data_IF_505128091508
#
_entry.id   IF_505128091508
#
_cell.length_a   1.000
_cell.length_b   1.000
_cell.length_c   1.000
_cell.angle_alpha   90.00
_cell.angle_beta   90.00
_cell.angle_gamma   90.00
#
_symmetry.space_group_name_H-M   'P 1'
#
loop_
_entity.id
_entity.type
_entity.pdbx_description
1 polymer ?
#
# COMPACT_ATOMS: atom_id res chain seq x y z
N UNK A 1 11.28 -35.43 22.38
CA UNK A 1 11.86 -34.38 22.29
C UNK A 1 10.56 -33.14 22.87
N UNK A 2 10.67 -32.18 23.68
CA UNK A 2 9.66 -31.64 24.24
C UNK A 2 9.18 -30.34 23.52
N UNK A 3 8.25 -30.46 22.96
CA UNK A 3 7.96 -29.34 22.33
C UNK A 3 7.37 -27.93 23.30
N UNK A 4 8.89 -27.15 23.29
CA UNK A 4 8.88 -25.86 24.09
C UNK A 4 7.55 -24.72 23.58
N UNK A 5 6.94 -24.53 25.17
CA UNK A 5 5.26 -23.87 24.48
C UNK A 5 5.57 -22.56 23.83
N UNK A 6 5.22 -21.82 22.57
CA UNK A 6 5.40 -20.94 22.16
C UNK A 6 5.42 -19.60 22.46
N UNK A 7 5.15 -19.43 23.99
CA UNK A 7 5.30 -18.49 24.76
C UNK A 7 6.47 -17.94 25.45
N UNK A 8 7.13 -19.78 25.54
CA UNK A 8 8.37 -19.51 26.14
C UNK A 8 9.29 -19.09 25.51
N UNK A 9 9.40 -19.55 23.80
CA UNK A 9 10.33 -19.15 22.73
C UNK A 9 9.87 -17.50 22.39
N UNK A 10 9.05 -16.84 23.21
CA UNK A 10 8.72 -15.33 22.64
C UNK A 10 9.13 -14.80 24.13
N UNK A 11 9.18 -15.52 25.28
CA UNK A 11 9.83 -15.00 26.52
C UNK A 11 11.41 -14.79 26.34
N UNK A 12 12.17 -16.06 25.69
CA UNK A 12 13.26 -15.78 25.31
C UNK A 12 13.84 -14.97 24.50
N UNK A 13 13.03 -14.77 23.57
CA UNK A 13 13.22 -13.31 22.74
C UNK A 13 13.35 -12.05 23.23
N UNK A 14 12.48 -11.85 23.98
CA UNK A 14 12.60 -10.48 24.67
C UNK A 14 13.38 -10.01 25.78
N UNK A 15 13.67 -11.74 26.29
CA UNK A 15 15.24 -11.13 27.42
C UNK A 15 16.52 -11.17 26.59
N UNK A 16 16.70 -11.45 25.36
CA UNK A 16 17.91 -11.26 24.17
C UNK A 16 17.68 -9.93 23.90
N UNK A 17 16.77 -9.31 23.46
CA UNK A 17 16.79 -8.02 23.14
C UNK A 17 16.62 -6.71 23.73
N UNK A 18 16.41 -7.15 25.44
CA UNK A 18 16.68 -6.11 26.39
C UNK A 18 18.42 -5.92 26.76
N UNK A 19 19.13 -7.30 26.48
CA UNK A 19 20.50 -7.38 26.66
C UNK A 19 21.57 -6.78 25.85
N UNK A 20 20.89 -6.63 24.18
CA UNK A 20 21.65 -5.99 23.11
C UNK A 20 21.60 -3.94 23.48
N UNK A 21 20.93 -4.03 24.25
CA UNK A 21 20.24 -2.53 23.81
C UNK A 21 21.71 -1.59 24.99
N UNK A 22 22.84 -2.34 25.22
CA UNK A 22 24.26 -1.58 25.33
C UNK A 22 25.37 -1.38 24.00
N UNK A 23 24.90 -0.69 22.69
CA UNK A 23 25.78 -0.23 22.29
C UNK A 23 25.56 -0.98 20.56
N UNK A 24 25.02 -0.56 20.26
CA UNK A 24 25.21 0.05 18.62
C UNK A 24 24.23 0.81 17.79
N UNK A 25 24.81 1.91 17.08
CA UNK A 25 24.49 3.11 16.14
C UNK A 25 23.08 2.24 15.49
N UNK A 26 22.13 3.37 15.88
CA UNK A 26 20.77 3.64 15.22
C UNK A 26 21.20 3.91 13.84
N UNK A 27 20.85 3.09 12.78
CA UNK A 27 20.75 2.97 11.83
C UNK A 27 19.73 3.32 10.77
N UNK A 28 19.01 4.21 10.58
CA UNK A 28 17.08 4.00 9.88
C UNK A 28 17.41 3.08 8.66
N UNK A 29 17.40 1.84 8.70
CA UNK A 29 17.78 0.96 7.32
C UNK A 29 15.92 1.11 7.08
N UNK A 30 15.82 1.62 5.95
CA UNK A 30 14.35 2.09 4.81
C UNK A 30 13.85 0.42 4.95
N UNK A 31 12.75 -0.06 5.18
CA UNK A 31 12.14 -1.02 4.54
C UNK A 31 12.14 -1.89 3.08
N UNK A 32 12.66 -1.34 2.67
CA UNK A 32 13.04 -1.49 1.25
C UNK A 32 14.29 -2.27 1.03
N UNK A 33 15.20 -1.84 1.64
CA UNK A 33 16.47 -2.31 1.59
C UNK A 33 17.06 -3.32 2.69
N UNK A 34 16.27 -3.19 3.51
CA UNK A 34 16.73 -4.20 4.90
C UNK A 34 16.77 -5.72 3.63
N UNK A 35 17.22 -6.41 3.48
CA UNK A 35 17.54 -8.00 2.99
C UNK A 35 16.73 -8.60 4.33
N UNK A 36 15.58 -9.69 3.66
CA UNK A 36 14.53 -10.68 4.45
C UNK A 36 15.62 -11.52 5.32
N UNK A 37 17.24 -11.09 5.98
CA UNK A 37 17.50 -12.35 6.72
C UNK A 37 17.66 -11.39 8.45
N UNK A 38 16.65 -11.49 9.30
CA UNK A 38 17.03 -11.86 10.47
C UNK A 38 16.35 -13.07 10.55
N UNK A 39 17.59 -14.28 10.34
CA UNK A 39 17.10 -15.29 11.20
C UNK A 39 17.43 -15.35 12.01
N UNK A 40 16.09 -15.80 13.16
CA UNK A 40 15.82 -16.61 13.98
C UNK A 40 14.50 -17.29 14.17
N UNK A 41 13.68 -16.53 13.41
CA UNK A 41 12.42 -17.48 13.49
C UNK A 41 11.68 -17.03 12.49
N UNK A 42 11.92 -17.93 10.93
CA UNK A 42 11.18 -17.99 9.96
C UNK A 42 10.29 -18.96 9.63
N UNK A 43 9.83 -19.32 10.95
CA UNK A 43 8.23 -19.93 11.07
C UNK A 43 7.59 -19.23 11.97
N UNK A 44 6.18 -19.36 11.45
CA UNK A 44 5.13 -18.49 12.15
C UNK A 44 4.60 -17.25 11.44
N UNK A 45 4.65 -16.60 10.32
CA UNK A 45 3.60 -15.91 9.79
C UNK A 45 2.54 -16.56 9.81
N UNK A 46 2.22 -17.91 9.25
CA UNK A 46 0.88 -18.32 9.53
C UNK A 46 0.31 -18.46 10.19
N UNK A 47 1.11 -18.59 11.02
CA UNK A 47 0.19 -18.96 12.86
C UNK A 47 -0.09 -17.83 13.30
N UNK A 48 1.20 -16.58 13.58
CA UNK A 48 0.04 -15.55 14.05
C UNK A 48 -1.00 -15.12 12.80
N UNK A 49 -0.83 -14.94 12.14
CA UNK A 49 -1.82 -14.77 11.19
C UNK A 49 -3.17 -15.69 11.00
N UNK A 50 -3.31 -17.08 11.68
CA UNK A 50 -4.18 -17.79 12.11
C UNK A 50 -4.75 -17.37 13.38
N UNK A 51 -3.76 -16.94 14.62
CA UNK A 51 -4.41 -16.54 15.95
C UNK A 51 -5.23 -14.99 15.62
N UNK A 52 -4.40 -14.32 14.70
CA UNK A 52 -5.44 -12.51 14.43
C UNK A 52 -6.94 -12.86 13.39
N UNK A 53 -6.58 -14.15 12.66
CA UNK A 53 -8.18 -14.56 12.65
C UNK A 53 -9.15 -15.56 13.64
N UNK A 54 -8.52 -15.99 14.00
CA UNK A 54 -9.85 -16.53 14.94
C UNK A 54 -9.49 -15.73 16.56
N UNK A 55 -9.14 -14.71 16.54
CA UNK A 55 -8.97 -13.87 17.33
C UNK A 55 -11.04 -13.67 17.87
N UNK A 56 -11.17 -13.48 19.22
CA UNK A 56 -12.21 -13.61 19.72
C UNK A 56 -13.12 -12.40 19.82
N UNK A 57 -11.65 -11.09 20.32
CA UNK A 57 -12.17 -9.89 20.22
C UNK A 57 -12.70 -9.10 19.07
N UNK A 58 -14.05 -8.79 18.77
CA UNK A 58 -14.18 -8.22 17.19
C UNK A 58 -13.48 -6.78 16.63
N UNK A 59 -13.11 -5.66 18.14
CA UNK A 59 -12.84 -4.79 17.65
C UNK A 59 -11.32 -4.74 17.49
N UNK A 60 -10.54 -5.68 18.46
CA UNK A 60 -8.96 -5.85 17.96
C UNK A 60 -8.70 -6.67 16.69
N UNK A 61 -9.57 -7.56 16.25
CA UNK A 61 -9.73 -8.17 15.28
C UNK A 61 -9.96 -7.45 14.15
N UNK A 62 -11.08 -6.71 14.04
CA UNK A 62 -11.27 -5.14 12.94
C UNK A 62 -10.38 -4.15 12.79
N UNK A 63 -10.09 -4.18 14.00
CA UNK A 63 -8.62 -2.87 14.06
C UNK A 63 -7.43 -3.15 13.13
N UNK A 64 -7.19 -4.81 13.04
CA UNK A 64 -6.32 -5.66 12.37
C UNK A 64 -6.27 -5.53 10.80
N UNK A 65 -7.42 -5.76 10.43
CA UNK A 65 -8.14 -6.45 9.00
C UNK A 65 -8.38 -5.30 8.14
N UNK A 66 -9.17 -4.32 8.88
CA UNK A 66 -10.01 -3.35 8.02
C UNK A 66 -9.28 -2.20 7.78
N UNK A 67 -8.36 -1.57 8.30
CA UNK A 67 -7.46 -0.88 7.75
C UNK A 67 -6.91 -0.42 6.59
N UNK A 68 -6.12 -1.42 6.25
CA UNK A 68 -5.69 -1.80 4.94
C UNK A 68 -6.43 -2.21 3.99
N UNK A 69 -7.65 -2.34 4.33
CA UNK A 69 -8.94 -2.05 3.01
C UNK A 69 -9.29 -0.74 2.91
N UNK A 70 -9.42 0.38 3.71
CA UNK A 70 -9.72 1.55 3.53
C UNK A 70 -8.34 2.34 3.08
N UNK A 71 -6.95 1.88 3.50
CA UNK A 71 -5.72 2.54 2.47
C UNK A 71 -6.00 2.13 1.01
N UNK A 72 -6.15 0.45 0.52
CA UNK A 72 -6.79 -0.17 -0.39
C UNK A 72 -8.06 0.89 -1.09
N UNK A 73 -8.84 0.81 -0.79
CA UNK A 73 -9.96 1.71 -1.31
C UNK A 73 -9.47 3.43 -1.68
N UNK A 74 -8.62 3.83 -0.46
CA UNK A 74 -8.33 5.18 -0.72
C UNK A 74 -7.38 5.41 -2.25
N UNK A 75 -5.91 4.27 -2.56
CA UNK A 75 -5.47 4.11 -3.51
C UNK A 75 -6.30 4.32 -4.66
N UNK A 76 -7.26 2.98 -4.83
CA UNK A 76 -8.25 2.89 -6.40
C UNK A 76 -8.57 4.37 -6.01
N UNK A 77 -9.22 5.31 -5.37
CA UNK A 77 -10.20 6.47 -5.40
C UNK A 77 -8.68 7.66 -6.20
N UNK A 78 -8.06 7.41 -5.24
CA UNK A 78 -7.03 8.46 -6.09
C UNK A 78 -6.50 8.24 -7.55
N UNK A 79 -5.98 6.84 -7.49
CA UNK A 79 -5.97 6.32 -9.48
C UNK A 79 -7.15 6.46 -10.23
N UNK A 80 -8.61 6.64 -9.79
CA UNK A 80 -9.38 6.71 -10.67
C UNK A 80 -9.30 8.79 -11.07
N UNK A 81 -8.90 9.22 -9.99
CA UNK A 81 -9.00 10.70 -10.06
C UNK A 81 -7.51 11.49 -10.64
N UNK A 82 -6.54 10.24 -10.60
CA UNK A 82 -5.86 10.81 -11.55
C UNK A 82 -5.81 10.61 -12.64
N UNK A 83 -6.90 9.33 -13.08
CA UNK A 83 -7.04 8.63 -14.31
C UNK A 83 -7.93 9.90 -15.13
N UNK A 84 -9.10 10.01 -14.44
CA UNK A 84 -9.86 10.99 -15.08
C UNK A 84 -9.12 12.46 -15.50
N UNK A 85 -8.61 12.90 -14.66
CA UNK A 85 -7.89 14.40 -15.17
C UNK A 85 -7.16 14.39 -16.17
N UNK A 86 -6.69 13.01 -16.26
CA UNK A 86 -5.10 13.00 -17.57
C UNK A 86 -5.75 12.56 -18.73
N UNK A 87 -7.20 12.11 -18.65
CA UNK A 87 -7.95 11.49 -19.52
C UNK A 87 -8.96 12.80 -20.17
N UNK A 88 -9.19 13.71 -19.10
CA UNK A 88 -9.73 14.98 -20.12
C UNK A 88 -8.38 16.03 -20.09
N UNK A 89 -7.30 16.10 -19.77
CA UNK A 89 -6.14 16.90 -20.18
C UNK A 89 -6.16 16.57 -21.73
N UNK A 90 -5.98 15.38 -22.12
CA UNK A 90 -5.51 14.46 -23.38
C UNK A 90 -6.51 14.94 -24.35
N UNK A 91 -8.33 14.39 -23.79
CA UNK A 91 -9.30 14.75 -25.09
C UNK A 91 -10.09 16.13 -25.00
N UNK A 92 -10.09 16.31 -24.02
CA UNK A 92 -10.67 17.77 -23.61
C UNK A 92 -9.94 19.22 -23.51
N UNK A 93 -8.47 19.02 -23.61
CA UNK A 93 -8.00 20.37 -23.44
C UNK A 93 -7.76 20.41 -21.93
N UNK A 94 -8.48 20.24 -21.14
CA UNK A 94 -8.73 20.92 -20.01
C UNK A 94 -8.56 19.72 -18.95
N UNK A 95 -7.93 19.80 -18.14
CA UNK A 95 -8.14 18.89 -16.73
C UNK A 95 -8.75 19.21 -15.70
N UNK A 96 -9.74 20.13 -15.42
CA UNK A 96 -10.31 20.47 -14.62
C UNK A 96 -11.86 20.66 -15.23
N UNK A 97 -12.36 19.69 -16.01
CA UNK A 97 -13.81 19.26 -16.54
C UNK A 97 -14.62 19.04 -15.34
N UNK A 98 -15.80 19.27 -15.54
CA UNK A 98 -16.59 18.64 -14.63
C UNK A 98 -16.71 16.62 -14.37
N UNK A 99 -16.21 16.41 -13.14
CA UNK A 99 -16.27 15.23 -13.49
C UNK A 99 -17.22 14.13 -14.24
N UNK A 100 -18.75 14.48 -13.82
CA UNK A 100 -19.33 13.87 -15.04
C UNK A 100 -19.51 13.96 -16.10
N UNK A 101 -19.20 14.99 -17.22
CA UNK A 101 -18.67 15.22 -18.12
C UNK A 101 -18.16 14.73 -19.09
N UNK A 102 -16.66 14.68 -17.94
CA UNK A 102 -15.25 13.70 -18.46
C UNK A 102 -15.65 12.17 -18.38
N UNK A 103 -16.38 11.73 -17.57
CA UNK A 103 -16.80 10.15 -17.80
C UNK A 103 -17.55 10.09 -18.42
N UNK A 104 -18.71 10.83 -19.44
CA UNK A 104 -19.36 10.28 -20.19
C UNK A 104 -18.67 10.75 -21.52
N UNK A 105 -17.62 11.76 -21.79
CA UNK A 105 -16.99 12.00 -22.85
C UNK A 105 -15.38 11.42 -22.80
N UNK A 106 -14.69 11.16 -22.25
CA UNK A 106 -13.32 10.12 -22.43
C UNK A 106 -13.51 9.12 -22.29
N UNK A 107 -12.46 8.11 -22.59
CA UNK A 107 -12.92 6.40 -22.81
C UNK A 107 -12.78 5.99 -21.49
N UNK A 108 -13.51 5.67 -21.49
CA UNK A 108 -13.82 4.46 -20.05
C UNK A 108 -12.62 3.86 -19.44
N UNK A 109 -11.98 2.83 -20.55
CA UNK A 109 -11.07 1.62 -20.39
C UNK A 109 -9.83 2.62 -19.70
N UNK A 110 -9.03 3.95 -19.66
CA UNK A 110 -8.24 4.13 -19.21
C UNK A 110 -8.37 4.74 -18.03
N UNK A 111 -9.35 5.17 -17.23
CA UNK A 111 -9.48 5.59 -15.88
C UNK A 111 -9.88 3.81 -15.20
N UNK A 112 -10.76 3.29 -15.38
CA UNK A 112 -11.08 1.62 -15.39
C UNK A 112 -9.17 1.19 -14.62
N UNK A 113 -8.41 0.95 -15.79
CA UNK A 113 -7.43 0.48 -15.70
C UNK A 113 -6.49 1.05 -15.09
N UNK A 114 -6.29 2.06 -14.64
CA UNK A 114 -5.63 3.01 -13.71
C UNK A 114 -6.53 2.98 -12.27
N UNK A 115 -7.32 2.38 -12.06
CA UNK A 115 -8.14 2.10 -10.86
C UNK A 115 -7.14 0.91 -10.70
N UNK A 116 -7.61 0.14 -11.18
CA UNK A 116 -7.14 -1.74 -11.27
C UNK A 116 -5.75 -1.86 -10.72
N UNK A 117 -4.65 -1.09 -11.92
CA UNK A 117 -3.76 -1.11 -11.71
C UNK A 117 -2.88 -0.55 -10.24
N UNK A 118 -3.28 0.52 -9.72
CA UNK A 118 -3.10 0.96 -8.94
C UNK A 118 -3.79 0.24 -7.45
N UNK A 119 -4.79 -0.18 -7.32
CA UNK A 119 -5.05 -0.88 -6.15
C UNK A 119 -4.70 -2.25 -5.91
N UNK A 120 -4.22 -3.19 -7.29
CA UNK A 120 -3.51 -4.30 -7.19
C UNK A 120 -1.56 -3.85 -7.21
N UNK A 121 -1.17 -3.02 -7.61
CA UNK A 121 0.11 -2.57 -6.77
C UNK A 121 0.20 -2.68 -5.25
N UNK A 122 -0.85 -1.61 -5.08
CA UNK A 122 -0.94 -1.35 -3.71
C UNK A 122 -0.81 -2.78 -2.89
N UNK A 123 -2.16 -3.43 -3.17
CA UNK A 123 -2.33 -4.80 -2.45
C UNK A 123 -1.14 -5.76 -3.06
N UNK A 124 -0.67 -5.98 -3.68
CA UNK A 124 1.16 -6.86 -3.95
C UNK A 124 1.99 -6.05 -3.41
N UNK A 125 1.93 -4.98 -3.19
CA UNK A 125 3.35 -4.65 -2.42
C UNK A 125 2.82 -4.48 -1.19
N UNK A 126 1.71 -4.38 -0.33
CA UNK A 126 1.36 -4.41 1.45
C UNK A 126 1.09 -5.89 1.67
N UNK A 127 0.50 -6.60 0.79
CA UNK A 127 0.82 -8.21 0.99
C UNK A 127 2.31 -8.83 1.31
N UNK A 128 3.10 -8.30 0.32
CA UNK A 128 4.47 -9.15 0.29
C UNK A 128 5.52 -8.51 0.84
N UNK A 129 5.28 -6.79 1.21
CA UNK A 129 6.46 -6.25 2.38
C UNK A 129 5.27 -5.90 3.84
N UNK A 130 4.35 -5.37 3.78
CA UNK A 130 3.68 -4.97 4.90
C UNK A 130 2.94 -5.95 5.97
N UNK A 131 2.54 -6.86 5.08
CA UNK A 131 2.21 -7.41 6.30
C UNK A 131 2.58 -8.58 6.63
N UNK A 132 3.85 -8.94 5.46
CA UNK A 132 5.19 -10.57 6.06
C UNK A 132 6.04 -9.72 7.45
N UNK A 133 5.96 -8.29 7.32
CA UNK A 133 6.64 -7.80 8.63
C UNK A 133 5.72 -8.04 9.31
N UNK A 134 4.74 -7.28 9.25
CA UNK A 134 3.33 -7.50 10.23
C UNK A 134 3.26 -8.51 11.00
N UNK A 135 3.74 -9.13 10.27
CA UNK A 135 3.34 -11.05 10.94
C UNK A 135 4.53 -11.74 11.41
N UNK A 136 5.83 -10.91 11.18
CA UNK A 136 6.69 -11.46 11.98
C UNK A 136 7.20 -11.41 13.44
N UNK A 137 7.70 -12.21 13.74
CA UNK A 137 8.21 -12.49 14.74
C UNK A 137 9.50 -11.62 15.69
N UNK A 138 9.18 -10.44 16.49
CA UNK A 138 9.92 -9.69 16.89
C UNK A 138 10.12 -8.32 16.86
N UNK A 139 10.66 -7.11 17.86
CA UNK A 139 10.91 -5.94 17.85
C UNK A 139 10.25 -5.25 16.24
N UNK A 140 9.19 -4.82 15.83
CA UNK A 140 8.69 -3.69 15.26
C UNK A 140 9.49 -2.60 15.24
N UNK A 141 9.92 -1.69 14.08
CA UNK A 141 10.07 -0.56 13.77
C UNK A 141 8.62 0.34 13.29
N UNK A 142 7.80 0.67 14.50
CA UNK A 142 6.65 1.25 13.98
C UNK A 142 6.61 2.32 13.49
N UNK A 143 7.56 2.72 13.57
CA UNK A 143 7.70 4.01 12.25
C UNK A 143 8.02 3.83 11.11
N UNK A 144 9.02 2.54 10.46
CA UNK A 144 9.41 2.29 9.45
C UNK A 144 7.99 1.40 8.93
N UNK A 145 7.42 1.48 9.48
CA UNK A 145 6.07 0.53 9.01
C UNK A 145 5.08 1.73 8.65
N UNK A 146 5.01 2.51 9.43
CA UNK A 146 3.98 3.71 9.06
C UNK A 146 4.35 4.36 7.67
N UNK A 147 5.85 4.65 7.78
CA UNK A 147 6.54 5.25 6.72
C UNK A 147 6.32 4.65 5.39
N UNK A 148 6.60 3.25 5.46
CA UNK A 148 6.47 2.38 4.44
C UNK A 148 5.40 2.14 3.55
N UNK A 149 4.09 2.14 4.54
CA UNK A 149 3.04 1.99 4.50
C UNK A 149 2.48 3.44 3.74
N UNK A 150 2.32 4.50 3.99
CA UNK A 150 2.76 5.67 3.17
C UNK A 150 3.34 5.76 1.81
N UNK A 151 4.66 5.09 1.96
CA UNK A 151 5.57 5.17 0.77
C UNK A 151 4.46 4.34 -0.20
N UNK A 152 4.12 3.33 -0.13
CA UNK A 152 3.73 2.25 -0.72
C UNK A 152 2.17 2.97 -1.40
N UNK A 153 1.42 3.33 -0.51
CA UNK A 153 0.18 4.47 -1.17
C UNK A 153 0.71 5.09 -1.81
N UNK A 154 1.67 6.27 -1.66
CA UNK A 154 1.72 7.27 -2.68
C UNK A 154 2.29 6.64 -3.87
N UNK A 155 3.07 5.54 -4.24
CA UNK A 155 3.51 5.51 -4.88
C UNK A 155 2.69 4.14 -6.01
N UNK A 156 1.83 3.70 -5.17
CA UNK A 156 0.56 2.81 -6.01
C UNK A 156 -0.44 3.72 -6.07
N UNK A 157 -0.90 4.59 -5.14
CA UNK A 157 -2.05 5.78 -5.53
C UNK A 157 -2.07 6.48 -6.42
N UNK A 158 -0.69 7.07 -6.86
CA UNK A 158 -0.61 8.58 -7.59
C UNK A 158 0.57 8.46 -8.33
N UNK A 159 1.69 8.01 -8.02
CA UNK A 159 2.83 8.14 -8.65
C UNK A 159 2.90 7.01 -10.01
N UNK A 160 2.05 5.75 -9.82
CA UNK A 160 1.95 4.90 -10.51
C UNK A 160 0.84 5.52 -11.32
N UNK A 161 -0.12 5.69 -11.22
CA UNK A 161 -1.26 6.01 -11.80
C UNK A 161 -1.20 7.44 -12.84
N UNK A 162 0.21 7.70 -12.25
CA UNK A 162 0.29 9.52 -13.01
C UNK A 162 1.16 8.92 -14.21
N UNK A 163 2.30 8.47 -13.90
CA UNK A 163 3.39 7.62 -14.90
C UNK A 163 2.44 7.04 -16.20
N UNK A 164 1.45 6.04 -15.33
CA UNK A 164 1.25 5.10 -16.43
C UNK A 164 0.01 5.43 -17.01
N UNK A 165 -1.04 5.91 -16.60
CA UNK A 165 -2.26 6.50 -17.50
C UNK A 165 -2.25 7.67 -18.55
N UNK A 166 -0.97 8.48 -18.79
CA UNK A 166 -0.86 9.35 -19.92
C UNK A 166 -0.12 8.11 -21.45
N UNK A 167 0.50 7.13 -20.75
CA UNK A 167 0.67 6.24 -22.17
C UNK A 167 -0.87 5.07 -22.07
N UNK A 168 -1.44 4.78 -21.22
CA UNK A 168 -2.86 4.20 -21.27
C UNK A 168 -3.48 5.26 -22.10
N UNK A 169 -3.60 6.49 -21.90
CA UNK A 169 -4.80 7.52 -22.51
C UNK A 169 -3.94 7.71 -24.18
N UNK A 170 -2.59 7.33 -24.72
CA UNK A 170 -2.65 7.62 -25.76
C UNK A 170 -2.77 6.31 -26.85
N UNK A 171 -2.52 5.10 -25.91
CA UNK A 171 -2.71 3.73 -26.63
C UNK A 171 -4.21 3.61 -27.14
N UNK A 172 -5.30 4.14 -25.88
CA UNK A 172 -6.73 4.02 -26.23
C UNK A 172 -7.46 5.04 -27.73
N UNK A 173 -6.42 6.57 -26.96
CA UNK A 173 -6.81 6.93 -28.54
C UNK A 173 -6.12 6.38 -29.44
N UNK A 174 -4.82 5.49 -29.93
CA UNK A 174 -4.52 5.25 -31.15
C UNK A 174 -5.25 4.28 -31.50
N UNK A 175 -6.13 3.31 -30.44
CA UNK A 175 -7.31 2.24 -30.55
C UNK A 175 -8.16 2.77 -31.12
N UNK A 176 -8.73 3.93 -30.51
CA UNK A 176 -9.78 4.42 -31.22
C UNK A 176 -9.75 5.30 -32.55
N UNK A 177 -8.88 5.34 -33.02
CA UNK A 177 -8.60 5.46 -34.33
C UNK A 177 -9.23 7.39 -34.25
N UNK A 178 -8.94 8.07 -33.30
CA UNK A 178 -9.99 9.61 -32.83
C UNK A 178 -8.95 10.79 -33.49
N UNK A 179 -9.78 11.01 -34.66
CA UNK A 179 -8.83 12.43 -35.03
C UNK A 179 -8.83 13.80 -34.12
N UNK A 180 -9.51 13.69 -33.04
CA UNK A 180 -9.91 14.54 -32.42
C UNK A 180 -9.04 14.29 -30.96
N UNK A 181 -8.27 13.43 -30.48
CA UNK A 181 -7.36 13.59 -29.76
C UNK A 181 -6.38 14.79 -29.49
N UNK A 182 -6.43 15.44 -28.47
CA UNK A 182 -5.41 16.78 -28.35
C UNK A 182 -3.92 16.48 -27.66
N UNK A 183 -2.95 16.08 -28.13
CA UNK A 183 -2.52 16.04 -29.31
C UNK A 183 -2.93 14.84 -30.51
N UNK A 184 -2.48 15.33 -32.19
CA UNK A 184 -2.61 14.07 -33.27
C UNK A 184 -1.36 13.19 -32.47
N UNK A 185 -1.76 12.33 -32.11
CA UNK A 185 -0.61 11.37 -31.46
C UNK A 185 -0.37 10.62 -33.04
N UNK A 186 -1.11 10.91 -34.16
CA UNK A 186 -0.87 9.45 -35.49
C UNK A 186 0.34 10.56 -36.23
N UNK A 187 1.45 11.70 -35.87
CA UNK A 187 2.25 12.20 -36.45
C UNK A 187 3.61 12.47 -35.63
N UNK A 188 3.62 11.55 -34.56
CA UNK A 188 5.31 12.50 -34.13
C UNK A 188 6.68 11.12 -34.62
N UNK A 189 6.87 10.47 -35.31
CA UNK A 189 8.50 9.43 -35.15
C UNK A 189 9.04 9.17 -34.16
N UNK A 190 8.95 10.18 -33.51
CA UNK A 190 10.01 11.08 -32.46
C UNK A 190 9.72 9.58 -31.09
N UNK A 191 10.26 8.69 -30.52
CA UNK A 191 10.11 7.73 -29.40
C UNK A 191 10.36 8.37 -28.65
N UNK A 192 11.34 9.34 -28.25
CA UNK A 192 11.33 10.37 -27.45
C UNK A 192 10.40 11.14 -26.81
N UNK A 193 9.57 11.90 -28.00
CA UNK A 193 7.80 12.24 -27.36
C UNK A 193 6.83 11.08 -26.71
N UNK A 194 7.26 9.98 -27.15
CA UNK A 194 6.59 9.47 -26.29
C UNK A 194 6.84 8.97 -25.09
N UNK A 195 8.30 8.80 -24.65
CA UNK A 195 9.03 8.56 -23.55
C UNK A 195 9.04 9.62 -22.12
N UNK A 196 8.38 11.07 -23.16
CA UNK A 196 8.19 12.18 -22.39
C UNK A 196 6.67 12.64 -21.51
N UNK A 197 5.95 11.56 -21.92
CA UNK A 197 4.28 11.50 -21.96
C UNK A 197 4.31 11.66 -20.47
N UNK A 198 4.67 10.79 -19.49
CA UNK A 198 4.50 11.17 -18.22
C UNK A 198 4.62 12.83 -17.46
N UNK A 199 5.22 13.65 -18.21
CA UNK A 199 5.18 14.87 -17.96
C UNK A 199 3.63 15.66 -18.48
N UNK A 200 2.91 14.21 -19.20
CA UNK A 200 1.29 15.02 -19.71
C UNK A 200 0.74 14.78 -18.05
N UNK A 201 0.95 13.86 -17.54
CA UNK A 201 -0.19 12.99 -16.73
C UNK A 201 0.55 14.41 -14.98
N UNK A 202 1.79 14.68 -14.88
CA UNK A 202 2.02 15.69 -13.95
C UNK A 202 1.54 17.04 -13.87
N UNK A 203 1.37 17.53 -15.41
CA UNK A 203 0.69 18.94 -15.76
C UNK A 203 -0.65 18.53 -15.10
N UNK A 204 -1.39 17.38 -15.88
CA UNK A 204 -2.79 17.36 -15.50
C UNK A 204 -2.80 17.03 -13.73
N UNK A 205 -2.64 16.64 -13.41
CA UNK A 205 -2.53 16.47 -11.59
C UNK A 205 -1.75 17.74 -11.13
N UNK A 206 -1.19 18.36 -11.18
CA UNK A 206 -0.64 19.39 -10.93
C UNK A 206 -0.90 20.21 -9.63
N UNK A 207 -2.39 20.45 -10.20
CA UNK A 207 -3.51 21.20 -9.27
C UNK A 207 -3.90 20.57 -7.48
N UNK A 208 -4.14 18.99 -7.98
CA UNK A 208 -4.65 18.52 -6.66
C UNK A 208 -3.57 17.48 -5.89
N UNK A 209 -2.29 17.21 -6.70
CA UNK A 209 -1.07 16.38 -6.54
C UNK A 209 -1.24 16.99 -4.70
N UNK A 210 -0.97 18.32 -4.04
CA UNK A 210 -0.85 18.60 -2.77
C UNK A 210 -2.43 17.95 -1.81
N UNK A 211 -3.41 18.22 -2.22
CA UNK A 211 -4.54 17.43 -1.63
C UNK A 211 -4.38 16.35 -1.46
N UNK A 212 -3.64 15.40 -2.72
CA UNK A 212 -3.74 13.99 -3.13
C UNK A 212 -3.11 13.08 -2.14
N UNK A 213 -1.61 13.78 -2.11
CA UNK A 213 -0.48 13.34 -0.98
C UNK A 213 -0.51 13.04 0.25
N UNK A 214 -1.65 14.24 0.85
CA UNK A 214 -1.78 14.76 2.28
C UNK A 214 -3.07 13.71 2.25
N UNK A 215 -4.32 13.91 1.72
CA UNK A 215 -4.91 12.87 2.61
C UNK A 215 -4.72 11.14 2.18
N UNK A 216 -4.13 10.75 1.52
CA UNK A 216 -3.49 9.66 0.97
C UNK A 216 -2.34 9.18 2.49
N UNK A 217 -1.32 10.21 2.51
CA UNK A 217 -0.77 10.38 3.71
C UNK A 217 -1.46 9.67 4.96
N UNK A 218 -2.64 10.60 5.14
CA UNK A 218 -3.12 10.90 6.40
C UNK A 218 -3.88 8.93 6.23
N UNK A 219 -4.46 8.29 5.71
CA UNK A 219 -5.16 7.69 5.66
C UNK A 219 -4.66 6.24 5.71
N UNK A 220 -3.30 6.37 4.80
CA UNK A 220 -2.43 4.90 5.19
C UNK A 220 -1.92 5.32 6.37
N UNK A 221 -1.40 6.35 7.10
CA UNK A 221 -0.26 6.36 8.15
C UNK A 221 -1.62 6.20 9.22
N UNK A 222 -3.02 6.76 9.43
CA UNK A 222 -3.61 6.14 10.42
C UNK A 222 -4.42 4.99 10.29
N UNK A 223 -4.32 4.50 9.24
CA UNK A 223 -4.58 3.07 8.89
C UNK A 223 -3.40 1.76 9.59
N UNK A 224 -1.92 2.47 9.02
CA UNK A 224 -1.09 1.93 9.72
C UNK A 224 -0.69 1.80 10.90
N UNK A 225 -0.95 2.93 12.06
CA UNK A 225 -1.26 3.19 13.41
C UNK A 225 -2.49 2.10 14.12
N UNK A 226 -3.38 2.38 13.30
CA UNK A 226 -4.79 1.86 13.86
C UNK A 226 -4.10 -0.27 13.70
N UNK A 227 -3.32 -0.72 12.63
CA UNK A 227 -3.23 -2.19 13.02
C UNK A 227 -2.55 -2.64 13.74
N UNK A 228 -1.12 -1.51 14.12
CA UNK A 228 -0.22 -1.69 15.46
C UNK A 228 -0.63 -1.53 16.43
N UNK A 229 -1.41 -0.68 16.60
CA UNK A 229 -2.49 -1.01 17.88
C UNK A 229 -3.23 -1.80 18.33
N UNK A 230 -4.04 -2.65 17.31
CA UNK A 230 -4.23 -3.77 17.50
C UNK A 230 -3.71 -5.19 17.54
N UNK A 231 -2.06 -5.04 16.64
CA UNK A 231 -1.53 -5.79 17.13
C UNK A 231 -0.71 -5.68 18.49
N UNK A 232 -0.64 -4.59 18.92
CA UNK A 232 0.23 -4.39 20.29
C UNK A 232 -0.77 -4.89 21.61
N UNK A 233 -2.37 -4.49 21.36
CA UNK A 233 -2.96 -5.23 22.55
C UNK A 233 -3.20 -6.67 22.57
N UNK A 234 -3.34 -7.70 20.93
CA UNK A 234 -3.39 -8.75 20.98
C UNK A 234 -2.03 -9.26 21.55
N UNK A 235 -0.98 -9.18 21.37
CA UNK A 235 0.30 -9.55 21.81
C UNK A 235 0.08 -9.41 23.32
N UNK A 236 -0.17 -8.31 23.98
CA UNK A 236 -0.12 -8.11 25.42
C UNK A 236 -0.63 -8.80 25.60
N UNK A 237 -2.31 -9.43 24.90
CA UNK A 237 -3.03 -10.39 25.96
C UNK A 237 -2.34 -11.41 26.03
N UNK A 238 -1.96 -11.83 24.94
CA UNK A 238 -1.26 -13.14 24.65
C UNK A 238 0.10 -13.69 25.44
N UNK A 239 0.90 -12.61 26.02
CA UNK A 239 1.61 -12.40 27.18
C UNK A 239 1.50 -12.85 28.54
N UNK A 240 -0.11 -12.24 28.59
CA UNK A 240 -0.43 -12.16 30.45
C UNK A 240 -1.77 -13.43 30.13
N UNK A 241 -1.95 -13.95 29.59
CA UNK A 241 -2.84 -15.23 29.59
C UNK A 241 -2.30 -16.54 28.50
N UNK A 242 -1.13 -17.51 28.71
CA UNK A 242 -0.80 -18.22 27.82
C UNK A 242 -1.34 -19.47 27.70
N UNK A 243 -2.29 -19.83 28.68
CA UNK A 243 -3.72 -21.01 28.22
C UNK A 243 -5.12 -20.43 27.36
N UNK A 244 -5.15 -18.91 27.19
CA UNK A 244 -5.91 -18.71 25.98
C UNK A 244 -5.44 -19.36 24.77
N UNK A 245 -4.20 -19.15 24.92
CA UNK A 245 -3.60 -19.87 23.50
C UNK A 245 -3.63 -21.20 22.98
N UNK A 246 -3.52 -21.78 24.00
CA UNK A 246 -3.60 -23.38 24.02
C UNK A 246 -4.52 -24.04 23.58
N UNK A 247 -5.98 -23.36 23.90
CA UNK A 247 -7.69 -23.19 23.58
C UNK A 247 -7.59 -22.86 22.20
N UNK A 248 -7.07 -21.72 22.02
CA UNK A 248 -6.79 -21.38 20.36
C UNK A 248 -6.56 -22.52 19.22
N UNK A 249 -5.52 -23.10 19.56
CA UNK A 249 -5.30 -24.03 18.67
C UNK A 249 -5.32 -25.16 19.22
N UNK A 250 -6.08 -25.84 19.96
CA UNK A 250 -7.13 -27.30 19.27
C UNK A 250 -8.12 -26.76 18.74
N UNK A 251 -8.31 -25.66 18.61
CA UNK A 251 -9.73 -25.16 17.09
C UNK A 251 -8.77 -25.78 15.97
#
# INVERSE_FOLDING_TARGET
MSTSNPVDLWRHSLVNSKDSFSGSNIRSTSLFLTSPVISSFSGDTKYLRKIFKEWPIKMEKKAVFWPAHATFIACGTTGILVGIRVNSYTFLGNANHPYAESLRKCPRLTWMIALYSSALFYFGINENAASRYFYSHGDLCNTCLILGSITTALLGGICLPMLSTPYLTAAAAILQGDSNAIPKLRKTNNWLSYLFRWKVGLNACRGVLLPMTLGLSAVSGASMYIRLWGRKKIMDTLYVEPEFVSKMSES
#
